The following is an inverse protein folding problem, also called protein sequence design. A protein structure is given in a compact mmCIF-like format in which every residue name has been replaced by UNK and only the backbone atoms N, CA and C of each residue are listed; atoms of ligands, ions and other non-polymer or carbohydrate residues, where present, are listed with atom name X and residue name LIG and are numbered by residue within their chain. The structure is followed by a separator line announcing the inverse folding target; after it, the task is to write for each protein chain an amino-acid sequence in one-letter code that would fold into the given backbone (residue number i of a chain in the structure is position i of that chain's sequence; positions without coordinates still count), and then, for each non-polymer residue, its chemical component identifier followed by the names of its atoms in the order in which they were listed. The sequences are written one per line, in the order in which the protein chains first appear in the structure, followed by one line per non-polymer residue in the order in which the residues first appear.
data_IF_186705892710
#
_entry.id   IF_186705892710
#
_cell.length_a   1.000
_cell.length_b   1.000
_cell.length_c   1.000
_cell.angle_alpha   90.00
_cell.angle_beta   90.00
_cell.angle_gamma   90.00
#
_symmetry.space_group_name_H-M   'P 1'
#
loop_
_entity.id
_entity.type
_entity.pdbx_description
1 polymer ?
#
# COMPACT_ATOMS: atom_id res chain seq x y z
N UNK A 1 10.93 -63.20 -44.09
CA UNK A 1 9.24 -63.25 -44.01
C UNK A 1 10.06 -62.16 -42.34
N UNK A 2 8.61 -61.15 -42.55
CA UNK A 2 8.59 -60.04 -41.45
C UNK A 2 8.47 -60.84 -40.14
N UNK A 3 8.78 -59.61 -39.08
CA UNK A 3 7.99 -58.78 -38.30
C UNK A 3 8.88 -57.70 -37.82
N UNK A 4 8.22 -56.78 -37.85
CA UNK A 4 9.34 -55.20 -36.93
C UNK A 4 8.58 -55.47 -35.47
N UNK A 5 9.28 -54.66 -34.27
CA UNK A 5 9.66 -53.12 -34.71
C UNK A 5 10.13 -52.95 -32.83
N UNK A 6 11.12 -51.61 -33.02
CA UNK A 6 10.90 -50.63 -32.02
C UNK A 6 12.41 -51.26 -30.63
N UNK A 7 12.95 -50.23 -30.66
CA UNK A 7 13.39 -48.84 -30.80
C UNK A 7 14.82 -48.31 -30.68
N UNK A 8 15.13 -47.09 -31.65
CA UNK A 8 16.51 -46.50 -31.95
C UNK A 8 16.05 -45.55 -30.30
N UNK A 9 17.54 -44.90 -29.34
CA UNK A 9 17.51 -44.14 -28.69
C UNK A 9 17.83 -43.00 -29.80
N UNK A 10 17.22 -41.66 -28.59
CA UNK A 10 16.58 -40.56 -29.08
C UNK A 10 17.85 -40.00 -28.30
N UNK A 11 18.23 -39.17 -28.83
CA UNK A 11 19.12 -37.37 -28.74
C UNK A 11 19.88 -36.73 -27.10
N UNK A 12 20.73 -37.03 -27.97
CA UNK A 12 21.61 -36.14 -26.70
C UNK A 12 21.38 -34.87 -27.29
N UNK A 13 21.28 -33.72 -26.87
CA UNK A 13 20.81 -32.27 -26.71
C UNK A 13 21.90 -31.41 -26.72
N UNK A 14 22.47 -30.63 -28.16
CA UNK A 14 22.90 -29.90 -28.89
C UNK A 14 22.56 -28.51 -27.81
N UNK A 15 23.22 -27.81 -26.96
CA UNK A 15 22.99 -26.85 -26.72
C UNK A 15 23.50 -25.80 -27.50
N UNK A 16 22.62 -24.41 -28.45
CA UNK A 16 22.67 -23.58 -29.08
C UNK A 16 22.88 -22.39 -28.30
N UNK A 17 23.92 -21.91 -28.58
CA UNK A 17 23.98 -20.53 -28.10
C UNK A 17 23.14 -19.49 -27.84
N UNK A 18 22.84 -18.91 -26.71
CA UNK A 18 21.93 -18.21 -26.42
C UNK A 18 22.01 -16.59 -27.00
N UNK A 19 23.38 -16.33 -27.79
CA UNK A 19 23.52 -15.29 -28.30
C UNK A 19 22.77 -14.85 -30.06
N UNK A 20 22.48 -15.73 -30.60
CA UNK A 20 21.86 -15.63 -31.45
C UNK A 20 20.39 -15.37 -31.79
N UNK A 21 19.88 -15.56 -30.25
CA UNK A 21 18.33 -14.74 -30.59
C UNK A 21 18.55 -13.26 -29.97
N UNK A 22 19.43 -12.94 -29.35
CA UNK A 22 19.52 -11.33 -28.88
C UNK A 22 19.55 -10.42 -29.81
N UNK A 23 20.84 -10.63 -31.23
CA UNK A 23 20.67 -9.66 -32.22
C UNK A 23 19.48 -9.65 -33.41
N UNK A 24 18.76 -11.24 -32.64
CA UNK A 24 17.40 -11.17 -33.97
C UNK A 24 16.77 -10.50 -33.55
N UNK A 25 16.65 -10.11 -31.81
CA UNK A 25 15.21 -9.11 -31.29
C UNK A 25 15.67 -7.91 -30.98
N UNK A 26 16.97 -7.12 -31.29
CA UNK A 26 17.35 -5.95 -31.14
C UNK A 26 17.07 -5.62 -32.86
N UNK A 27 17.13 -6.82 -33.77
CA UNK A 27 16.82 -5.87 -35.32
C UNK A 27 15.16 -6.14 -35.55
N UNK A 28 14.65 -7.29 -34.61
CA UNK A 28 13.05 -7.16 -34.70
C UNK A 28 12.61 -5.47 -33.98
N UNK A 29 13.16 -4.70 -33.16
CA UNK A 29 12.73 -4.29 -32.27
C UNK A 29 13.19 -2.81 -32.68
N UNK A 30 14.57 -2.94 -33.59
CA UNK A 30 14.89 -2.06 -34.23
C UNK A 30 14.32 -1.28 -35.44
N UNK A 31 13.57 -2.18 -36.24
CA UNK A 31 12.84 -2.29 -37.14
C UNK A 31 11.51 -1.28 -36.90
N UNK A 32 10.65 -1.53 -36.01
CA UNK A 32 9.88 -0.49 -35.91
C UNK A 32 9.98 0.75 -35.50
N UNK A 33 11.71 0.86 -34.74
CA UNK A 33 12.12 2.67 -34.36
C UNK A 33 12.32 3.13 -35.61
N UNK A 34 12.68 2.76 -36.60
CA UNK A 34 13.40 3.38 -38.40
C UNK A 34 11.79 3.80 -39.22
N UNK A 35 11.10 2.86 -38.83
CA UNK A 35 8.99 3.74 -38.80
C UNK A 35 8.55 4.48 -38.14
N UNK A 36 9.43 4.59 -37.49
CA UNK A 36 8.77 6.03 -36.37
C UNK A 36 9.67 7.21 -36.87
N UNK A 37 10.64 7.43 -38.02
CA UNK A 37 11.13 8.12 -38.44
C UNK A 37 9.72 8.61 -38.92
N UNK A 38 9.04 8.74 -38.61
CA UNK A 38 7.87 9.31 -39.39
C UNK A 38 7.17 11.00 -38.76
N UNK A 39 7.98 10.62 -38.07
CA UNK A 39 7.80 11.91 -37.54
C UNK A 39 8.24 12.97 -38.21
N UNK A 40 9.70 12.81 -38.59
CA UNK A 40 10.12 13.25 -39.75
C UNK A 40 9.67 14.41 -40.75
N UNK A 41 7.93 13.15 -40.90
CA UNK A 41 7.82 13.33 -42.30
C UNK A 41 6.06 14.28 -41.75
N UNK A 42 5.92 13.87 -40.37
CA UNK A 42 4.47 14.57 -39.63
C UNK A 42 5.69 16.15 -39.54
N UNK A 43 6.64 16.52 -39.13
CA UNK A 43 7.27 17.88 -38.86
C UNK A 43 7.68 18.35 -40.29
N UNK A 44 7.73 18.18 -41.52
CA UNK A 44 7.78 18.75 -42.75
C UNK A 44 6.66 19.01 -42.70
N UNK A 45 5.24 18.01 -42.91
CA UNK A 45 4.04 17.94 -43.41
C UNK A 45 3.81 19.57 -42.50
N UNK A 46 3.91 19.36 -41.07
CA UNK A 46 3.61 20.65 -40.48
C UNK A 46 4.03 21.88 -40.57
N UNK A 47 5.74 21.71 -41.08
CA UNK A 47 6.25 23.29 -41.66
C UNK A 47 5.84 23.83 -42.73
N UNK A 48 4.99 22.72 -43.76
CA UNK A 48 4.55 22.78 -45.00
C UNK A 48 3.29 23.81 -44.73
N UNK A 49 2.46 22.90 -43.68
CA UNK A 49 0.93 23.68 -43.16
C UNK A 49 1.02 25.00 -42.79
N UNK A 50 2.15 25.20 -41.97
CA UNK A 50 2.32 26.89 -41.46
C UNK A 50 2.77 27.72 -43.00
N UNK A 51 3.17 27.12 -43.62
CA UNK A 51 3.19 28.39 -44.69
C UNK A 51 1.83 28.39 -45.98
N UNK A 52 1.12 27.23 -45.55
CA UNK A 52 -0.71 27.72 -46.80
C UNK A 52 -0.86 29.11 -45.99
N UNK A 53 -1.47 29.79 -47.15
CA UNK A 53 -2.25 30.97 -46.36
C UNK A 53 -3.53 30.52 -46.19
N UNK A 54 -4.19 30.64 -44.91
CA UNK A 54 -5.77 30.39 -44.16
C UNK A 54 -6.69 30.15 -45.43
N UNK A 55 -6.89 28.72 -46.18
CA UNK A 55 -8.00 28.80 -47.32
C UNK A 55 -9.01 27.45 -45.87
N UNK A 56 -10.12 27.95 -45.76
CA UNK A 56 -11.26 27.51 -44.96
C UNK A 56 -11.56 26.17 -45.47
N UNK A 57 -10.91 25.01 -44.56
CA UNK A 57 -11.54 23.92 -44.61
C UNK A 57 -12.34 23.70 -43.52
N UNK A 58 -13.20 22.60 -43.10
CA UNK A 58 -13.95 22.46 -42.31
C UNK A 58 -12.52 22.07 -40.80
N UNK A 59 -12.54 22.86 -40.23
CA UNK A 59 -11.19 23.26 -39.09
C UNK A 59 -11.71 21.89 -38.12
N UNK A 60 -12.41 20.93 -38.35
CA UNK A 60 -12.89 20.04 -36.92
C UNK A 60 -12.04 18.70 -36.56
N UNK A 61 -12.03 18.34 -37.96
CA UNK A 61 -11.97 16.87 -38.37
C UNK A 61 -9.96 16.46 -38.16
N UNK A 62 -9.51 17.43 -38.46
CA UNK A 62 -7.73 17.10 -38.27
C UNK A 62 -6.86 17.02 -37.19
N UNK A 63 -7.61 17.14 -35.97
CA UNK A 63 -7.12 17.33 -34.21
C UNK A 63 -5.54 18.23 -34.59
N UNK A 64 -5.98 18.94 -35.38
CA UNK A 64 -4.90 20.46 -35.11
C UNK A 64 -4.86 20.97 -33.80
N UNK A 65 -4.35 21.16 -32.88
CA UNK A 65 -4.56 22.21 -31.73
C UNK A 65 -3.37 23.47 -31.82
N UNK A 66 -3.47 24.07 -31.33
CA UNK A 66 -2.52 25.30 -31.29
C UNK A 66 -1.38 24.81 -30.10
N UNK A 67 -0.22 25.23 -31.12
CA UNK A 67 1.21 24.47 -30.35
C UNK A 67 1.86 25.06 -29.04
N UNK A 68 0.96 26.04 -28.43
CA UNK A 68 1.03 26.66 -27.16
C UNK A 68 0.55 25.99 -26.49
N UNK A 69 -0.57 24.86 -26.12
CA UNK A 69 -1.55 24.29 -25.65
C UNK A 69 -0.43 23.78 -24.49
N UNK A 70 -0.67 24.24 -22.92
CA UNK A 70 -0.02 23.52 -21.79
C UNK A 70 -1.11 22.93 -20.85
N UNK A 71 -0.11 21.49 -20.54
CA UNK A 71 -1.01 21.22 -19.92
C UNK A 71 -1.15 21.49 -18.20
N UNK A 72 -1.77 21.80 -17.35
CA UNK A 72 -1.35 22.19 -16.27
C UNK A 72 -2.19 21.28 -15.04
N UNK A 73 -1.34 21.53 -13.95
CA UNK A 73 -1.70 20.73 -12.80
C UNK A 73 -1.33 21.08 -11.74
N UNK A 74 -2.64 20.75 -10.97
CA UNK A 74 -2.34 21.02 -9.31
C UNK A 74 -2.58 20.16 -8.43
N UNK A 75 -2.41 20.09 -7.45
CA UNK A 75 -2.72 18.70 -6.27
C UNK A 75 -3.46 19.81 -4.92
N UNK A 76 -4.20 19.10 -4.82
CA UNK A 76 -4.75 19.78 -3.56
C UNK A 76 -5.49 18.98 -2.50
N UNK A 77 -6.15 19.10 -1.80
CA UNK A 77 -7.23 18.25 -0.43
C UNK A 77 -8.20 19.14 -0.07
N UNK A 78 -9.74 17.78 -0.46
CA UNK A 78 -11.15 18.18 -0.52
C UNK A 78 -11.47 17.77 0.67
N UNK A 79 -12.32 18.14 1.49
CA UNK A 79 -12.92 17.36 2.85
C UNK A 79 -13.99 17.19 2.20
N UNK A 80 -14.10 16.71 1.17
CA UNK A 80 -15.89 15.46 0.60
C UNK A 80 -16.81 16.69 0.70
N UNK A 81 -17.94 15.99 0.01
CA UNK A 81 -19.34 16.44 0.31
C UNK A 81 -20.38 15.14 0.53
N UNK A 82 -21.54 15.46 1.14
CA UNK A 82 -22.61 14.23 1.20
C UNK A 82 -22.36 13.32 0.06
N UNK A 83 -21.91 13.57 -0.99
CA UNK A 83 -22.07 12.42 -2.08
C UNK A 83 -20.37 11.94 -2.18
N UNK A 84 -19.57 12.43 -1.97
CA UNK A 84 -18.28 11.98 -2.57
C UNK A 84 -17.22 11.84 -0.82
N UNK A 85 -16.42 11.12 -0.42
CA UNK A 85 -15.86 11.55 0.85
C UNK A 85 -14.22 11.92 0.35
N UNK A 86 -13.63 12.25 1.66
CA UNK A 86 -12.67 13.37 1.18
C UNK A 86 -11.67 12.48 0.71
N UNK A 87 -10.96 13.11 -0.15
CA UNK A 87 -9.84 12.92 -1.05
C UNK A 87 -8.81 13.90 -1.29
N UNK A 88 -7.45 13.90 -2.10
CA UNK A 88 -6.59 14.25 -2.67
C UNK A 88 -7.32 14.68 -4.43
N UNK A 89 -7.47 16.03 -4.37
CA UNK A 89 -8.05 16.14 -5.67
C UNK A 89 -7.08 16.32 -6.87
N UNK A 90 -7.01 15.75 -7.69
CA UNK A 90 -5.73 16.12 -9.11
C UNK A 90 -6.55 16.90 -10.26
N UNK A 91 -6.62 18.41 -10.27
CA UNK A 91 -6.81 19.06 -10.82
C UNK A 91 -6.06 19.25 -12.35
N UNK A 92 -6.43 18.86 -13.37
CA UNK A 92 -5.47 19.02 -14.85
C UNK A 92 -6.72 19.56 -15.83
N UNK A 93 -5.72 20.50 -15.98
CA UNK A 93 -6.59 21.81 -17.25
C UNK A 93 -5.36 22.47 -18.38
N UNK A 94 -5.93 22.64 -19.25
CA UNK A 94 -5.69 23.08 -20.33
C UNK A 94 -5.67 24.51 -20.19
N UNK A 95 -4.23 25.27 -21.34
CA UNK A 95 -4.12 26.35 -20.85
C UNK A 95 -5.02 27.17 -22.28
N UNK A 96 -5.49 26.58 -22.93
CA UNK A 96 -6.70 27.26 -23.75
C UNK A 96 -7.90 26.70 -23.89
N UNK A 97 -8.84 26.71 -25.42
CA UNK A 97 -9.79 26.22 -25.24
C UNK A 97 -10.24 24.82 -26.01
N UNK A 98 -8.69 24.41 -25.88
CA UNK A 98 -8.92 22.66 -25.75
C UNK A 98 -9.74 22.24 -24.72
N UNK A 99 -10.62 20.69 -25.42
CA UNK A 99 -10.88 19.74 -24.60
C UNK A 99 -9.86 19.13 -23.95
N UNK A 100 -10.58 18.40 -22.78
CA UNK A 100 -9.97 16.93 -22.42
C UNK A 100 -10.70 15.84 -23.11
N UNK A 101 -10.28 14.89 -23.72
CA UNK A 101 -11.48 13.99 -23.60
C UNK A 101 -11.53 12.95 -22.72
N UNK A 102 -9.65 12.65 -22.54
CA UNK A 102 -9.70 11.70 -21.62
C UNK A 102 -8.43 11.72 -20.91
N UNK A 103 -8.45 11.26 -19.43
CA UNK A 103 -7.06 10.78 -19.16
C UNK A 103 -6.83 9.54 -18.47
N UNK A 104 -5.89 9.27 -18.99
CA UNK A 104 -5.47 7.67 -17.89
C UNK A 104 -4.48 8.21 -17.06
N UNK A 105 -4.25 7.70 -15.72
CA UNK A 105 -3.73 8.10 -14.43
C UNK A 105 -2.46 6.74 -14.69
N UNK A 106 -1.81 6.61 -14.28
CA UNK A 106 -0.62 5.28 -13.95
C UNK A 106 -0.35 5.35 -12.81
N UNK A 107 -0.30 4.41 -11.84
CA UNK A 107 0.46 4.33 -10.70
C UNK A 107 -0.04 3.58 -9.43
N UNK A 108 1.16 3.06 -9.02
CA UNK A 108 1.17 2.01 -8.30
C UNK A 108 0.87 1.93 -6.52
N UNK A 109 -0.43 0.67 -6.47
CA UNK A 109 -0.76 0.74 -5.20
C UNK A 109 -1.96 1.71 -4.49
N UNK A 110 -1.75 2.38 -5.53
CA UNK A 110 -3.12 3.68 -5.53
C UNK A 110 -4.70 3.16 -6.10
N UNK A 111 -4.72 2.52 -7.41
CA UNK A 111 -6.31 2.06 -7.57
C UNK A 111 -6.12 0.45 -7.89
N UNK A 112 -7.40 0.09 -8.26
CA UNK A 112 -7.51 -0.75 -8.49
C UNK A 112 -7.07 -1.68 -9.55
N UNK A 113 -5.84 -2.23 -9.97
CA UNK A 113 -4.71 -2.24 -10.63
C UNK A 113 -3.76 -1.41 -10.99
N UNK A 114 -3.29 -1.52 -12.46
CA UNK A 114 -1.91 -0.34 -12.66
C UNK A 114 -2.97 0.87 -13.39
N UNK A 115 -3.58 1.52 -13.49
CA UNK A 115 -3.87 2.55 -14.05
C UNK A 115 -5.91 3.00 -13.91
N UNK A 116 -5.66 3.81 -13.62
CA UNK A 116 -7.26 4.66 -13.38
C UNK A 116 -7.67 5.33 -14.56
N UNK A 117 -8.90 5.11 -15.42
CA UNK A 117 -9.27 6.17 -16.66
C UNK A 117 -10.26 6.90 -16.53
N UNK A 118 -10.41 8.19 -16.63
CA UNK A 118 -11.09 9.35 -16.28
C UNK A 118 -11.87 9.93 -17.80
N UNK A 119 -13.19 9.61 -18.21
CA UNK A 119 -13.97 9.46 -18.99
C UNK A 119 -15.08 10.50 -19.37
N UNK A 120 -15.02 11.65 -19.83
CA UNK A 120 -15.98 12.23 -18.96
C UNK A 120 -16.92 12.19 -20.28
N UNK A 121 -18.17 12.44 -20.45
CA UNK A 121 -19.66 12.27 -21.47
C UNK A 121 -19.20 13.16 -21.94
N UNK A 122 -19.88 13.21 -23.28
CA UNK A 122 -19.75 14.23 -24.69
C UNK A 122 -20.36 15.35 -23.91
N UNK A 123 -21.11 15.23 -23.13
CA UNK A 123 -22.05 16.41 -22.55
C UNK A 123 -20.81 17.27 -22.02
N UNK A 124 -20.43 16.72 -21.15
CA UNK A 124 -19.28 17.15 -19.36
C UNK A 124 -17.90 17.21 -20.05
N UNK A 125 -17.92 17.24 -21.60
CA UNK A 125 -16.20 17.81 -21.83
C UNK A 125 -15.77 19.73 -21.95
N UNK A 126 -14.99 19.81 -20.69
CA UNK A 126 -14.27 20.59 -20.37
C UNK A 126 -12.65 20.54 -20.80
N UNK A 127 -12.21 21.75 -20.83
CA UNK A 127 -10.77 22.10 -20.61
C UNK A 127 -10.21 21.60 -19.64
N UNK A 128 -10.72 21.44 -18.39
CA UNK A 128 -11.27 20.73 -17.05
C UNK A 128 -11.13 19.84 -16.54
N UNK A 129 -10.33 19.17 -15.87
CA UNK A 129 -10.65 17.55 -15.18
C UNK A 129 -10.33 17.51 -13.71
N UNK A 130 -11.20 16.84 -12.79
CA UNK A 130 -11.06 17.14 -11.27
C UNK A 130 -10.93 15.42 -11.21
N UNK A 131 -9.84 14.78 -10.73
CA UNK A 131 -9.60 13.53 -10.18
C UNK A 131 -9.76 12.73 -9.14
N UNK A 132 -10.73 12.62 -8.04
CA UNK A 132 -9.96 12.49 -6.77
C UNK A 132 -9.41 10.89 -6.92
N UNK A 133 -8.36 11.36 -5.87
CA UNK A 133 -6.96 9.90 -5.40
C UNK A 133 -7.39 9.82 -3.94
N UNK A 134 -7.19 8.20 -3.40
CA UNK A 134 -7.35 8.74 -2.33
C UNK A 134 -6.20 7.57 -1.78
N UNK A 135 -4.68 7.78 -1.19
CA UNK A 135 -3.81 6.45 -1.50
C UNK A 135 -4.31 6.15 -0.20
N UNK A 136 -4.09 4.55 -0.17
CA UNK A 136 -4.54 4.06 1.01
C UNK A 136 -2.86 3.44 1.81
N UNK A 137 -1.85 4.46 1.73
CA UNK A 137 -0.47 3.89 2.63
C UNK A 137 -0.14 5.44 2.73
N UNK A 138 0.89 5.62 3.22
CA UNK A 138 1.78 7.47 3.31
C UNK A 138 2.91 6.87 2.54
N UNK A 139 3.29 6.94 1.39
CA UNK A 139 3.75 6.38 0.18
C UNK A 139 4.20 7.72 0.00
N UNK A 140 5.19 8.09 -0.82
CA UNK A 140 5.01 8.82 -1.73
C UNK A 140 4.70 8.15 -3.29
N UNK A 141 4.26 8.63 -3.83
CA UNK A 141 4.01 7.72 -5.33
C UNK A 141 3.83 9.06 -6.89
N UNK A 142 4.35 8.30 -7.70
CA UNK A 142 4.30 8.83 -8.63
C UNK A 142 3.21 8.47 -9.51
N UNK A 143 2.54 9.72 -10.34
CA UNK A 143 1.49 9.70 -11.31
C UNK A 143 1.63 9.73 -12.46
N UNK A 144 1.97 9.12 -13.48
CA UNK A 144 2.10 9.16 -15.03
C UNK A 144 0.52 9.33 -15.61
N UNK A 145 0.35 10.73 -15.83
CA UNK A 145 -0.70 11.61 -16.20
C UNK A 145 -0.30 11.10 -18.35
N UNK A 146 -1.24 10.51 -19.07
CA UNK A 146 -1.31 10.94 -20.15
C UNK A 146 -2.68 11.46 -20.42
N UNK A 147 -3.18 12.48 -21.00
CA UNK A 147 -4.28 13.54 -21.18
C UNK A 147 -4.24 13.34 -22.84
N UNK A 148 -5.31 12.83 -23.20
CA UNK A 148 -5.63 13.09 -24.59
C UNK A 148 -6.88 14.65 -24.75
N UNK A 149 -5.70 15.74 -25.58
CA UNK A 149 -6.26 17.13 -25.47
C UNK A 149 -6.53 17.52 -27.17
N UNK A 150 -8.07 17.73 -27.52
CA UNK A 150 -8.13 18.00 -29.07
C UNK A 150 -9.64 19.11 -28.93
N UNK A 151 -10.15 19.20 -29.74
CA UNK A 151 -11.67 19.62 -29.79
C UNK A 151 -12.77 18.94 -29.75
N UNK A 152 -13.65 19.23 -29.36
CA UNK A 152 -15.34 18.99 -29.44
C UNK A 152 -15.46 17.23 -30.56
N UNK A 153 -15.19 17.94 -31.54
CA UNK A 153 -15.79 17.10 -32.74
C UNK A 153 -14.01 16.63 -33.52
N UNK A 154 -12.96 16.19 -33.04
CA UNK A 154 -11.87 15.47 -33.12
C UNK A 154 -11.96 14.15 -33.39
N UNK A 155 -11.36 13.52 -34.00
CA UNK A 155 -10.95 12.00 -34.48
C UNK A 155 -9.78 11.81 -34.05
N UNK A 156 -8.91 12.92 -33.73
CA UNK A 156 -7.20 12.49 -33.56
C UNK A 156 -7.47 13.45 -32.11
N UNK A 157 -6.38 12.96 -31.30
CA UNK A 157 -5.92 13.76 -30.32
C UNK A 157 -4.52 13.91 -30.00
N UNK A 158 -4.14 14.66 -29.41
CA UNK A 158 -2.59 14.68 -28.51
C UNK A 158 -2.74 13.77 -27.70
N UNK A 159 -1.66 13.58 -27.35
CA UNK A 159 -1.19 12.95 -25.97
C UNK A 159 -0.13 13.53 -25.29
N UNK A 160 -0.54 14.25 -24.21
CA UNK A 160 0.29 14.86 -23.12
C UNK A 160 0.52 13.95 -22.28
N UNK A 161 2.21 14.01 -22.32
CA UNK A 161 2.23 12.83 -20.94
C UNK A 161 3.22 13.63 -19.92
N UNK A 162 2.77 14.15 -18.53
CA UNK A 162 2.99 14.55 -17.60
C UNK A 162 3.39 13.58 -16.27
N UNK A 163 4.02 13.53 -15.49
CA UNK A 163 4.35 13.11 -13.96
C UNK A 163 4.50 14.10 -12.96
N UNK A 164 3.63 13.74 -12.06
CA UNK A 164 3.13 14.24 -10.88
C UNK A 164 3.82 13.41 -9.78
N UNK A 165 4.39 13.83 -8.46
CA UNK A 165 4.69 13.02 -7.52
C UNK A 165 3.66 13.83 -6.40
N UNK A 166 2.76 12.42 -6.00
CA UNK A 166 2.16 12.78 -4.45
C UNK A 166 3.52 12.82 -3.31
N UNK A 167 3.43 13.37 -2.55
CA UNK A 167 3.94 13.45 -1.14
C UNK A 167 3.64 12.44 -0.47
N UNK A 168 4.20 11.76 0.55
CA UNK A 168 4.00 10.82 1.75
C UNK A 168 2.88 11.03 2.25
N UNK A 169 2.71 12.26 3.28
CA UNK A 169 1.68 12.40 3.76
C UNK A 169 0.61 12.92 3.06
N UNK A 170 0.19 13.13 2.07
CA UNK A 170 -0.81 13.77 1.26
C UNK A 170 -2.54 13.37 1.64
N UNK A 171 -2.97 12.57 2.78
CA UNK A 171 -4.08 12.48 2.81
C UNK A 171 -4.15 13.17 4.64
N UNK A 172 -3.51 14.49 4.61
CA UNK A 172 -3.57 15.07 5.64
C UNK A 172 -4.06 16.53 5.64
N UNK A 173 -4.71 16.65 5.89
CA UNK A 173 -4.99 18.63 5.54
C UNK A 173 -4.73 19.22 6.55
N UNK A 174 -4.50 20.48 6.24
CA UNK A 174 -3.67 21.35 7.57
C UNK A 174 -5.37 21.71 8.28
N UNK A 175 -5.42 21.55 9.77
CA UNK A 175 -6.55 22.54 10.21
C UNK A 175 -6.25 23.06 11.40
N UNK A 176 -6.95 23.83 11.39
CA UNK A 176 -7.09 24.67 13.38
C UNK A 176 -6.72 24.11 13.97
N UNK A 177 -5.58 24.09 14.75
CA UNK A 177 -5.43 23.47 16.08
C UNK A 177 -6.53 23.86 17.33
N UNK A 178 -7.30 25.14 17.35
CA UNK A 178 -8.69 25.56 18.13
C UNK A 178 -9.45 24.27 17.96
N UNK A 179 -10.00 23.91 17.20
CA UNK A 179 -10.80 23.29 16.41
C UNK A 179 -11.11 22.06 16.74
N UNK A 180 -9.59 21.15 16.83
CA UNK A 180 -9.72 19.56 16.39
C UNK A 180 -9.48 19.47 17.91
N UNK A 181 -9.92 17.75 17.91
CA UNK A 181 -9.80 17.14 19.25
C UNK A 181 -8.46 16.66 19.35
N UNK A 182 -7.97 16.96 20.70
CA UNK A 182 -6.87 16.97 21.46
C UNK A 182 -6.38 15.61 21.49
N UNK A 183 -5.88 14.34 20.68
CA UNK A 183 -5.33 13.44 21.11
C UNK A 183 -4.35 13.10 22.08
N UNK A 184 -5.03 11.79 22.58
CA UNK A 184 -4.54 11.57 24.18
C UNK A 184 -3.49 10.82 24.55
N UNK A 185 -2.86 10.75 23.00
CA UNK A 185 -1.59 9.64 22.93
C UNK A 185 -0.81 10.87 22.54
N UNK A 186 0.59 10.28 23.06
CA UNK A 186 1.86 11.91 22.24
C UNK A 186 3.07 10.65 22.46
N UNK A 187 4.02 11.63 21.72
CA UNK A 187 5.42 10.78 21.60
C UNK A 187 6.26 12.18 21.85
N UNK A 188 7.20 12.51 22.45
CA UNK A 188 7.90 13.83 22.47
C UNK A 188 9.64 13.27 22.07
N UNK A 189 10.46 14.28 21.59
CA UNK A 189 11.20 13.70 20.88
C UNK A 189 12.56 14.99 21.09
N UNK A 190 13.72 15.45 20.74
CA UNK A 190 14.71 16.37 20.30
C UNK A 190 15.11 16.42 19.95
N UNK A 191 15.05 17.72 18.79
CA UNK A 191 16.19 17.45 17.82
C UNK A 191 17.13 19.00 17.73
N UNK A 192 18.38 18.67 17.53
CA UNK A 192 19.31 19.71 17.25
C UNK A 192 19.38 20.40 15.76
N UNK A 193 18.42 20.55 15.02
CA UNK A 193 18.58 21.29 14.48
C UNK A 193 17.82 22.54 13.82
N UNK A 194 18.22 23.17 12.63
CA UNK A 194 17.52 24.14 12.60
C UNK A 194 15.92 24.12 12.39
N UNK A 195 15.07 25.18 12.60
CA UNK A 195 13.41 25.33 12.92
C UNK A 195 13.30 24.72 10.83
N UNK A 196 14.11 25.86 10.21
CA UNK A 196 13.95 26.11 8.70
C UNK A 196 14.54 24.60 8.23
N UNK A 197 14.73 24.05 8.44
CA UNK A 197 14.80 22.30 8.05
C UNK A 197 13.62 21.93 8.53
N UNK A 198 13.22 21.59 9.84
CA UNK A 198 11.89 21.36 9.97
C UNK A 198 10.78 21.27 8.95
N UNK A 199 10.46 22.72 8.84
CA UNK A 199 9.53 23.77 7.85
C UNK A 199 10.05 23.04 6.57
N UNK A 200 10.90 22.65 6.21
CA UNK A 200 11.29 22.39 4.87
C UNK A 200 10.87 21.05 4.69
N UNK A 201 11.47 20.38 5.10
CA UNK A 201 10.84 18.61 5.52
C UNK A 201 8.94 18.72 5.63
N UNK A 202 8.34 19.57 6.34
CA UNK A 202 7.09 19.57 6.24
C UNK A 202 6.39 20.16 5.18
N UNK A 203 7.55 21.24 4.21
CA UNK A 203 6.43 21.56 2.90
C UNK A 203 7.10 20.54 1.88
N UNK A 204 7.94 19.54 2.11
CA UNK A 204 8.42 18.30 1.03
C UNK A 204 7.34 17.11 1.48
N UNK A 205 6.78 17.18 2.64
CA UNK A 205 5.91 15.47 2.64
C UNK A 205 4.58 15.68 2.99
N UNK A 206 3.95 17.22 3.01
CA UNK A 206 2.12 17.24 3.06
C UNK A 206 2.10 17.83 1.96
N UNK A 207 0.65 18.29 1.82
CA UNK A 207 0.16 19.20 0.44
C UNK A 207 -0.88 20.04 1.01
N UNK A 208 0.35 21.50 1.40
CA UNK A 208 -0.20 22.26 2.50
C UNK A 208 -0.62 23.27 1.33
N UNK A 209 -2.04 24.32 1.34
CA UNK A 209 -2.22 25.59 0.16
C UNK A 209 -1.69 26.44 -0.28
N UNK A 210 -0.21 26.62 1.13
CA UNK A 210 0.51 27.46 0.41
C UNK A 210 1.86 27.14 1.67
N UNK A 211 3.19 26.84 1.32
CA UNK A 211 4.51 26.84 1.45
C UNK A 211 4.50 27.70 2.95
N UNK A 212 4.56 26.83 3.93
CA UNK A 212 4.56 27.34 5.75
C UNK A 212 6.11 28.10 5.84
N UNK A 213 5.54 29.50 6.07
CA UNK A 213 7.61 30.21 6.30
C UNK A 213 7.31 30.39 7.56
N UNK A 214 7.93 29.46 8.16
CA UNK A 214 7.84 29.46 9.85
C UNK A 214 9.15 29.94 10.33
N UNK A 215 9.59 31.30 11.29
CA UNK A 215 10.84 31.59 11.07
C UNK A 215 11.71 31.34 12.00
N UNK A 216 10.74 31.03 13.32
CA UNK A 216 11.36 30.70 14.91
C UNK A 216 10.73 29.70 15.54
N UNK A 217 10.93 28.98 16.47
CA UNK A 217 10.41 28.39 17.14
C UNK A 217 9.70 29.46 18.39
N UNK A 218 8.77 28.89 19.49
CA UNK A 218 7.80 27.94 18.84
C UNK A 218 6.57 28.37 18.02
N UNK A 219 6.35 27.04 17.13
CA UNK A 219 5.03 26.74 16.31
C UNK A 219 4.56 25.37 16.54
N UNK A 220 3.16 25.55 16.61
CA UNK A 220 2.27 24.84 16.45
C UNK A 220 1.46 24.18 14.83
N UNK A 221 1.59 23.17 14.52
CA UNK A 221 0.55 22.89 13.27
C UNK A 221 -0.26 21.63 13.44
N UNK A 222 -1.40 21.65 12.60
CA UNK A 222 -2.48 20.86 13.06
C UNK A 222 -2.90 20.37 11.85
N UNK A 223 -3.13 18.78 11.65
CA UNK A 223 -3.37 18.20 10.54
C UNK A 223 -4.50 17.45 10.48
N UNK A 224 -5.60 17.18 9.73
CA UNK A 224 -6.66 15.83 9.95
C UNK A 224 -6.53 15.01 8.60
N UNK A 225 -6.49 14.02 9.09
CA UNK A 225 -6.25 12.49 8.29
C UNK A 225 -7.74 12.68 7.36
N UNK A 226 -7.53 12.31 6.25
CA UNK A 226 -8.92 12.13 4.92
C UNK A 226 -9.55 10.63 5.55
N UNK A 227 -8.72 9.82 6.36
CA UNK A 227 -9.28 8.69 6.19
C UNK A 227 -10.04 8.40 7.17
N UNK A 228 -9.79 8.70 8.50
CA UNK A 228 -10.44 8.22 9.37
C UNK A 228 -10.43 9.44 10.71
N UNK A 229 -10.67 10.46 10.30
CA UNK A 229 -10.78 12.22 10.90
C UNK A 229 -10.06 12.08 11.52
N UNK A 230 -8.57 11.14 12.12
CA UNK A 230 -8.13 11.69 13.27
C UNK A 230 -7.12 13.00 12.95
N UNK A 231 -6.89 13.29 14.08
CA UNK A 231 -5.89 14.39 14.43
C UNK A 231 -4.37 14.01 14.83
N UNK A 232 -3.76 15.09 13.97
CA UNK A 232 -1.99 15.09 14.15
C UNK A 232 -1.21 16.27 14.79
N UNK A 233 -1.06 16.66 15.53
CA UNK A 233 -1.02 18.27 16.20
C UNK A 233 1.35 17.53 15.89
N UNK A 234 1.60 18.78 15.66
CA UNK A 234 3.52 18.93 15.34
C UNK A 234 3.58 20.02 16.40
N UNK A 235 3.99 19.99 17.68
CA UNK A 235 4.37 21.17 18.07
C UNK A 235 5.90 21.46 18.43
N UNK A 236 6.59 22.14 17.91
CA UNK A 236 8.31 22.18 18.49
C UNK A 236 8.35 23.38 19.17
N UNK A 237 9.17 23.66 20.37
CA UNK A 237 9.46 24.43 21.03
C UNK A 237 11.30 25.28 21.02
N UNK A 238 11.29 26.09 21.47
CA UNK A 238 12.44 27.07 21.17
C UNK A 238 14.15 25.51 21.22
N UNK A 239 13.94 25.22 22.20
CA UNK A 239 14.74 24.00 22.92
C UNK A 239 14.68 23.03 22.26
N UNK A 240 14.14 22.84 20.90
CA UNK A 240 14.24 22.05 19.77
C UNK A 240 13.68 20.60 20.13
N UNK A 241 13.04 20.60 21.16
CA UNK A 241 11.90 19.78 21.17
C UNK A 241 10.68 19.60 21.07
N UNK A 242 10.83 18.70 20.25
CA UNK A 242 8.93 18.50 19.21
C UNK A 242 8.30 17.21 20.12
N UNK A 243 7.10 17.94 20.08
CA UNK A 243 5.62 16.86 20.96
C UNK A 243 4.84 16.81 19.52
N UNK A 244 4.57 15.39 19.33
CA UNK A 244 3.87 14.81 18.12
C UNK A 244 2.80 14.21 19.23
N UNK A 245 1.46 14.92 18.88
CA UNK A 245 0.31 14.48 19.41
C UNK A 245 -0.46 13.53 18.24
N UNK A 246 -0.73 12.37 18.53
CA UNK A 246 -1.65 11.89 17.81
C UNK A 246 -1.80 10.15 18.29
N UNK A 247 -3.11 9.75 18.22
CA UNK A 247 -3.60 8.40 18.59
C UNK A 247 -3.34 6.90 17.66
N UNK A 248 -2.83 7.30 17.06
CA UNK A 248 -2.31 6.52 15.58
C UNK A 248 -0.81 6.41 15.68
N UNK A 249 0.03 4.80 16.40
CA UNK A 249 1.00 4.77 16.71
C UNK A 249 1.95 4.73 14.91
N UNK A 250 1.41 3.90 13.90
CA UNK A 250 1.62 3.31 13.55
C UNK A 250 2.72 5.44 12.77
N UNK A 251 1.68 6.39 12.51
CA UNK A 251 1.74 7.36 11.66
C UNK A 251 2.31 8.07 12.44
N UNK A 252 2.80 7.99 14.19
CA UNK A 252 3.58 8.63 14.59
C UNK A 252 5.31 7.99 14.21
N UNK A 253 5.35 6.74 14.17
CA UNK A 253 6.27 5.75 13.55
C UNK A 253 7.09 6.29 12.06
N UNK A 254 6.02 6.76 10.98
CA UNK A 254 6.20 6.74 9.93
C UNK A 254 6.72 8.83 9.98
N UNK A 255 6.42 9.28 10.52
CA UNK A 255 6.60 11.02 10.57
C UNK A 255 8.00 10.75 11.48
N UNK A 256 8.02 10.33 12.60
CA UNK A 256 9.72 10.09 12.88
C UNK A 256 10.80 9.51 12.15
N UNK A 257 10.61 8.65 11.86
CA UNK A 257 11.30 7.82 10.47
C UNK A 257 11.62 8.81 9.41
N UNK A 258 10.79 9.27 8.67
CA UNK A 258 10.61 10.32 7.76
C UNK A 258 11.70 11.49 8.25
N UNK A 259 11.14 12.00 9.14
CA UNK A 259 12.28 12.95 9.78
C UNK A 259 13.60 12.96 10.00
N UNK A 260 13.69 11.64 10.40
CA UNK A 260 15.13 11.27 11.25
C UNK A 260 15.83 10.87 9.98
N UNK A 261 14.87 10.31 8.50
CA UNK A 261 15.69 10.21 7.60
C UNK A 261 16.37 11.69 6.73
N UNK A 262 15.32 12.37 6.46
CA UNK A 262 15.68 13.48 6.05
C UNK A 262 16.47 14.61 6.71
N UNK A 263 16.50 14.11 8.04
CA UNK A 263 17.70 14.83 8.68
C UNK A 263 19.16 14.38 8.96
N UNK A 264 19.06 13.11 8.81
CA UNK A 264 20.35 12.56 8.36
C UNK A 264 20.43 12.05 10.22
N UNK A 265 19.67 11.61 10.98
CA UNK A 265 19.84 11.73 12.28
C UNK A 265 19.35 9.91 12.14
N UNK A 266 20.74 9.69 12.91
CA UNK A 266 20.71 7.81 13.02
C UNK A 266 20.36 7.06 13.95
N UNK A 267 20.44 7.68 15.36
CA UNK A 267 19.84 8.14 17.05
C UNK A 267 18.33 8.61 17.59
N UNK A 268 17.75 8.32 17.42
CA UNK A 268 16.73 9.65 17.60
C UNK A 268 15.56 8.98 19.46
N UNK A 269 16.36 9.26 20.23
CA UNK A 269 15.79 8.72 21.39
C UNK A 269 14.35 9.15 21.51
N UNK A 270 13.34 8.74 21.76
CA UNK A 270 12.04 9.16 21.63
C UNK A 270 11.08 8.60 23.44
N UNK A 271 10.35 9.43 23.79
CA UNK A 271 9.20 9.09 25.13
C UNK A 271 8.37 9.49 23.99
N UNK A 272 7.86 7.60 24.41
CA UNK A 272 5.87 7.73 23.59
C UNK A 272 5.03 7.04 24.86
N UNK A 273 4.01 7.90 24.86
CA UNK A 273 2.61 7.28 25.72
C UNK A 273 1.27 6.95 24.59
N UNK A 274 1.20 6.10 24.54
CA UNK A 274 -0.19 5.35 24.31
C UNK A 274 -0.62 4.63 24.70
N UNK A 275 -1.77 4.72 25.87
CA UNK A 275 -2.56 4.26 27.01
C UNK A 275 -3.43 3.39 26.01
N UNK A 276 -4.86 3.67 25.26
CA UNK A 276 -5.38 3.49 24.74
C UNK A 276 -4.54 1.90 24.14
N UNK A 277 -3.72 1.93 23.68
CA UNK A 277 -2.96 1.04 22.73
C UNK A 277 -2.44 -0.25 23.47
N UNK A 278 -1.60 0.37 24.70
CA UNK A 278 -1.20 -0.49 25.33
C UNK A 278 -1.59 -1.75 26.62
N UNK A 279 -3.03 -0.67 26.63
CA UNK A 279 -4.41 -1.46 27.15
C UNK A 279 -4.60 -2.10 26.46
N UNK A 280 -5.06 -1.95 25.36
CA UNK A 280 -5.24 -3.48 24.40
C UNK A 280 -4.26 -4.39 24.27
N UNK A 281 -2.91 -4.07 24.00
CA UNK A 281 -1.93 -4.97 24.50
C UNK A 281 -1.64 -5.70 25.49
N UNK A 282 -2.18 -5.07 26.58
CA UNK A 282 -2.05 -5.54 28.00
C UNK A 282 -2.89 -6.97 27.98
N UNK A 283 -4.10 -6.38 27.35
CA UNK A 283 -5.45 -7.64 27.27
C UNK A 283 -4.73 -8.73 25.98
N UNK A 284 -4.34 -8.34 25.46
CA UNK A 284 -4.53 -9.58 24.33
C UNK A 284 -2.76 -10.58 24.91
N UNK A 285 -1.85 -10.10 25.66
CA UNK A 285 -0.92 -10.50 26.32
C UNK A 285 -1.60 -11.49 27.46
N UNK A 286 -2.66 -10.99 28.10
CA UNK A 286 -3.08 -12.06 29.00
C UNK A 286 -4.21 -13.15 27.95
N UNK A 287 -5.11 -13.08 27.12
CA UNK A 287 -5.27 -13.90 26.53
C UNK A 287 -4.34 -14.69 25.65
N UNK A 288 -3.24 -14.39 25.22
CA UNK A 288 -2.01 -15.69 24.75
C UNK A 288 -1.81 -16.54 25.70
N UNK A 289 -1.78 -15.82 27.16
CA UNK A 289 -1.37 -16.80 28.13
C UNK A 289 -2.44 -18.13 28.11
N UNK A 290 -4.00 -17.59 28.51
CA UNK A 290 -5.07 -17.90 28.96
C UNK A 290 -5.29 -19.38 27.54
N UNK A 291 -5.01 -18.65 26.07
CA UNK A 291 -4.89 -19.35 25.01
C UNK A 291 -3.75 -20.68 25.20
N UNK A 292 -3.02 -20.51 25.34
CA UNK A 292 -1.64 -21.23 25.25
C UNK A 292 -1.49 -22.36 26.54
N UNK A 293 -2.66 -21.97 28.01
CA UNK A 293 -3.06 -23.04 28.54
C UNK A 293 -3.75 -23.71 28.30
N UNK A 294 -5.28 -23.32 27.83
CA UNK A 294 -5.69 -24.33 26.98
C UNK A 294 -5.56 -25.43 25.83
N UNK A 295 -4.82 -24.54 25.01
CA UNK A 295 -3.94 -25.26 23.91
C UNK A 295 -2.84 -26.74 24.34
N UNK A 296 -2.53 -26.38 25.62
CA UNK A 296 -1.72 -27.75 25.99
C UNK A 296 -2.55 -28.82 26.83
N UNK A 297 -3.21 -27.95 27.73
CA UNK A 297 -4.67 -28.92 27.84
C UNK A 297 -5.13 -29.46 26.84
N UNK A 298 -5.51 -29.05 26.16
CA UNK A 298 -5.97 -29.50 25.10
C UNK A 298 -5.28 -30.88 24.36
N UNK A 299 -4.11 -30.41 24.11
CA UNK A 299 -3.04 -31.60 23.57
C UNK A 299 -2.96 -32.62 24.53
N UNK A 300 -2.71 -32.37 25.35
CA UNK A 300 -2.80 -33.25 26.43
C UNK A 300 -4.00 -34.50 26.26
N UNK A 301 -4.96 -34.23 26.91
CA UNK A 301 -6.43 -34.83 26.15
C UNK A 301 -6.58 -35.57 25.25
N UNK A 302 -6.28 -34.92 23.62
CA UNK A 302 -5.81 -35.64 22.80
C UNK A 302 -4.81 -36.72 22.75
N UNK A 303 -3.61 -36.69 23.32
CA UNK A 303 -2.95 -37.53 23.43
C UNK A 303 -2.99 -39.04 24.27
N UNK A 304 -4.18 -38.89 25.38
CA UNK A 304 -4.74 -39.49 25.95
C UNK A 304 -5.87 -40.52 25.49
N UNK A 305 -7.11 -39.55 24.45
CA UNK A 305 -7.46 -40.28 23.56
C UNK A 305 -7.06 -40.84 22.44
N UNK A 306 -6.07 -40.50 22.18
CA UNK A 306 -5.26 -41.65 20.78
C UNK A 306 -4.50 -42.90 21.63
N UNK A 307 -4.23 -42.32 22.77
CA UNK A 307 -4.17 -43.75 23.24
C UNK A 307 -4.96 -44.82 23.58
N UNK A 308 -5.53 -44.52 23.75
CA UNK A 308 -7.11 -45.17 24.61
C UNK A 308 -7.80 -45.86 23.09
N UNK A 309 -8.15 -44.83 22.08
CA UNK A 309 -8.25 -45.65 20.58
C UNK A 309 -7.01 -46.86 20.44
N UNK A 310 -5.80 -46.78 20.71
CA UNK A 310 -4.88 -47.33 20.34
C UNK A 310 -5.17 -48.90 20.80
N UNK A 311 -5.31 -48.56 22.41
CA UNK A 311 -5.87 -49.74 22.86
C UNK A 311 -6.81 -50.39 22.84
N UNK A 312 -7.70 -50.03 22.48
CA UNK A 312 -8.68 -50.31 22.42
C UNK A 312 -9.23 -51.43 20.93
N UNK A 313 -8.39 -50.88 19.86
CA UNK A 313 -8.69 -51.57 18.67
C UNK A 313 -7.62 -52.74 18.71
N UNK A 314 -6.72 -52.95 19.32
CA UNK A 314 -5.71 -54.25 19.40
C UNK A 314 -7.07 -55.13 20.47
N UNK A 315 -7.87 -54.50 21.82
CA UNK A 315 -8.71 -55.35 22.00
C UNK A 315 -9.85 -55.67 21.40
N UNK A 316 -10.44 -54.76 20.15
CA UNK A 316 -11.93 -55.25 19.41
C UNK A 316 -10.80 -55.96 18.29
N UNK A 317 -9.60 -55.86 18.12
CA UNK A 317 -9.04 -57.27 17.06
C UNK A 317 -8.81 -58.44 17.73
N UNK A 318 -8.31 -58.68 19.28
CA UNK A 318 -8.54 -59.87 19.94
C UNK A 318 -9.68 -60.16 19.95
N UNK A 319 -10.88 -59.56 20.15
CA UNK A 319 -12.18 -60.49 20.37
C UNK A 319 -12.74 -60.64 18.59
N UNK A 320 -12.38 -59.99 17.87
CA UNK A 320 -12.71 -60.60 16.82
C UNK A 320 -11.61 -61.84 16.33
N UNK A 321 -10.60 -62.44 16.72
CA UNK A 321 -9.94 -63.21 16.97
C UNK A 321 -10.23 -64.20 17.33
N UNK A 322 -10.95 -64.32 18.29
CA UNK A 322 -11.46 -65.32 19.35
C UNK A 322 -12.77 -65.58 18.95
N UNK A 323 -13.61 -64.72 17.88
CA UNK A 323 -14.88 -64.90 17.27
C UNK A 323 -16.08 -64.28 18.29
N UNK A 324 -15.61 -63.60 19.20
CA UNK A 324 -16.56 -62.86 20.01
C UNK A 324 -17.13 -61.41 19.21
N UNK A 325 -18.50 -61.83 18.77
CA UNK A 325 -19.09 -60.83 17.83
C UNK A 325 -19.49 -59.91 18.71
N UNK A 326 -19.92 -60.38 20.12
CA UNK A 326 -20.95 -58.97 21.05
C UNK A 326 -19.83 -58.52 21.79
N UNK A 327 -18.48 -58.42 22.18
CA UNK A 327 -17.32 -57.84 22.29
C UNK A 327 -17.40 -57.43 21.74
N UNK A 328 -16.48 -57.71 20.13
CA UNK A 328 -15.91 -56.96 19.32
C UNK A 328 -17.15 -56.02 18.56
N UNK A 329 -18.50 -55.62 18.25
CA UNK A 329 -19.60 -55.26 18.22
C UNK A 329 -19.42 -53.54 19.16
N UNK A 330 -19.48 -54.07 20.85
CA UNK A 330 -18.99 -53.36 22.29
C UNK A 330 -17.94 -52.27 21.36
N UNK A 331 -16.83 -52.76 21.69
CA UNK A 331 -15.49 -52.28 21.08
C UNK A 331 -15.77 -51.20 20.19
N UNK A 332 -16.15 -51.56 19.08
CA UNK A 332 -16.37 -50.30 17.91
C UNK A 332 -17.46 -49.61 18.15
N UNK A 333 -18.49 -49.63 19.10
CA UNK A 333 -19.39 -48.67 19.08
C UNK A 333 -18.42 -47.41 20.21
N UNK A 334 -17.81 -47.93 21.26
CA UNK A 334 -17.05 -47.08 22.27
C UNK A 334 -15.89 -46.60 21.44
N UNK A 335 -15.36 -47.02 20.22
CA UNK A 335 -14.55 -46.52 19.37
C UNK A 335 -15.13 -45.55 18.63
N UNK A 336 -16.42 -45.74 18.02
CA UNK A 336 -16.87 -44.67 17.11
C UNK A 336 -17.09 -43.30 17.70
N UNK A 337 -17.72 -43.49 19.14
CA UNK A 337 -17.89 -42.67 20.26
C UNK A 337 -16.85 -41.64 20.91
N UNK A 338 -15.44 -42.04 20.87
CA UNK A 338 -14.70 -41.80 21.01
C UNK A 338 -13.49 -41.26 19.58
N UNK A 339 -14.02 -41.37 18.76
CA UNK A 339 -13.50 -40.90 17.21
C UNK A 339 -14.38 -39.71 17.26
N UNK A 340 -15.73 -39.79 17.19
CA UNK A 340 -16.68 -38.59 17.11
C UNK A 340 -15.92 -37.07 18.27
N UNK A 341 -15.41 -37.59 19.68
CA UNK A 341 -15.04 -36.81 20.77
C UNK A 341 -13.89 -35.92 20.35
N UNK A 342 -12.78 -37.07 19.33
CA UNK A 342 -11.66 -36.25 19.46
C UNK A 342 -11.82 -35.57 18.35
N UNK A 343 -12.66 -36.01 17.41
CA UNK A 343 -13.07 -34.97 16.02
C UNK A 343 -12.88 -33.61 16.54
N UNK A 344 -13.96 -33.45 17.57
CA UNK A 344 -14.72 -32.10 18.22
C UNK A 344 -13.56 -31.35 18.90
N UNK A 345 -12.80 -32.18 20.08
CA UNK A 345 -11.66 -31.86 20.23
C UNK A 345 -10.65 -30.80 19.50
N UNK A 346 -10.35 -32.01 18.07
CA UNK A 346 -9.28 -31.25 17.20
C UNK A 346 -10.07 -29.95 16.48
N UNK A 347 -11.16 -29.97 16.39
CA UNK A 347 -12.13 -28.74 15.75
C UNK A 347 -11.64 -27.73 16.98
N UNK A 348 -12.14 -27.42 18.10
CA UNK A 348 -11.56 -26.74 19.65
C UNK A 348 -10.00 -26.13 19.51
N UNK A 349 -9.36 -27.45 19.61
CA UNK A 349 -8.22 -26.83 19.03
C UNK A 349 -7.89 -25.77 18.05
N UNK A 350 -8.17 -26.30 17.01
CA UNK A 350 -7.83 -25.50 15.71
C UNK A 350 -8.38 -24.33 16.04
N UNK A 351 -9.35 -24.31 16.15
CA UNK A 351 -10.20 -22.61 16.55
C UNK A 351 -9.22 -21.81 17.56
N UNK A 352 -8.46 -22.51 18.68
CA UNK A 352 -7.90 -21.97 19.94
C UNK A 352 -6.61 -22.01 19.57
N UNK A 353 -5.84 -22.57 18.17
CA UNK A 353 -4.64 -22.44 17.79
C UNK A 353 -4.62 -21.57 16.87
N UNK A 354 -5.64 -20.76 16.11
CA UNK A 354 -5.79 -19.52 15.02
C UNK A 354 -6.27 -18.43 15.69
N UNK A 355 -6.82 -18.61 17.25
CA UNK A 355 -6.08 -17.27 18.00
C UNK A 355 -5.71 -16.87 18.82
N UNK A 356 -4.72 -17.98 19.09
CA UNK A 356 -3.17 -17.77 19.57
C UNK A 356 -2.29 -17.24 18.69
N UNK A 357 -2.17 -17.91 17.32
CA UNK A 357 -1.78 -17.42 16.26
C UNK A 357 -2.19 -15.72 15.95
N UNK A 358 -3.20 -15.10 15.77
CA UNK A 358 -3.63 -14.04 15.78
C UNK A 358 -2.80 -13.03 16.53
N UNK A 359 -3.03 -13.98 17.99
CA UNK A 359 -2.82 -12.89 19.18
C UNK A 359 -1.39 -12.52 19.24
N UNK A 360 -0.65 -13.68 18.85
CA UNK A 360 0.55 -13.64 18.81
C UNK A 360 1.40 -12.96 17.74
N UNK A 361 0.57 -12.64 16.77
CA UNK A 361 0.72 -11.79 15.15
C UNK A 361 0.62 -9.96 15.48
N UNK A 362 -0.40 -9.71 16.89
CA UNK A 362 -0.82 -8.78 17.28
C UNK A 362 0.33 -8.49 18.60
N UNK A 363 0.89 -9.32 19.01
CA UNK A 363 2.29 -8.87 19.99
C UNK A 363 2.98 -8.56 18.75
N UNK A 364 3.39 -9.42 18.09
CA UNK A 364 5.18 -9.50 17.35
C UNK A 364 4.68 -7.55 16.38
N UNK A 365 3.16 -7.19 16.14
CA UNK A 365 3.33 -6.21 15.69
C UNK A 365 3.56 -5.18 16.56
N UNK A 366 2.79 -5.10 17.23
CA UNK A 366 3.10 -4.34 18.64
C UNK A 366 4.91 -4.06 18.64
N UNK A 367 5.62 -5.35 18.76
CA UNK A 367 7.27 -5.23 19.19
C UNK A 367 7.69 -4.33 17.41
N UNK A 368 7.29 -4.55 16.06
CA UNK A 368 7.63 -3.91 15.51
C UNK A 368 7.14 -2.49 15.60
N UNK A 369 6.19 -1.95 15.80
CA UNK A 369 5.75 -0.51 16.08
C UNK A 369 6.60 0.07 17.03
N UNK A 370 6.80 -0.12 18.21
CA UNK A 370 7.69 0.48 19.38
C UNK A 370 9.26 0.55 18.65
N UNK A 371 9.41 -0.91 17.53
CA UNK A 371 10.71 -0.10 17.37
C UNK A 371 10.70 0.88 16.46
N UNK A 372 9.73 0.99 15.54
CA UNK A 372 9.35 1.86 14.29
C UNK A 372 9.56 3.34 14.83
N UNK A 373 8.99 3.45 16.24
CA UNK A 373 9.09 4.81 16.81
C UNK A 373 10.90 5.56 17.30
N UNK A 374 11.21 4.63 17.58
CA UNK A 374 13.12 4.92 17.83
C UNK A 374 14.03 5.53 16.03
N UNK A 375 14.60 6.71 16.21
CA UNK A 375 14.81 6.77 14.67
C UNK A 375 16.12 6.21 14.36
N UNK A 376 16.32 4.74 14.95
CA UNK A 376 17.22 3.92 14.43
C UNK A 376 16.66 3.24 13.19
N UNK A 377 17.98 3.32 12.00
CA UNK A 377 18.16 2.84 10.79
C UNK A 377 18.28 1.35 10.91
N UNK A 378 17.63 0.40 11.22
CA UNK A 378 17.68 -1.23 11.45
C UNK A 378 18.05 -1.89 10.45
N UNK A 379 19.35 -1.61 9.93
CA UNK A 379 20.12 -2.86 9.40
C UNK A 379 20.26 -3.72 10.32
N UNK A 380 19.49 -4.78 10.74
CA UNK A 380 19.64 -6.10 11.51
C UNK A 380 20.57 -5.78 12.95
N UNK A 381 19.88 -5.98 13.84
CA UNK A 381 20.70 -6.27 15.19
C UNK A 381 19.23 -5.77 16.57
N UNK A 382 18.68 -6.48 17.54
CA UNK A 382 18.44 -6.75 18.27
C UNK A 382 17.38 -5.35 19.00
N UNK A 383 16.28 -5.71 19.39
CA UNK A 383 15.18 -4.65 19.82
C UNK A 383 15.51 -5.25 21.33
N UNK A 384 15.98 -4.37 22.09
CA UNK A 384 16.03 -4.32 23.83
C UNK A 384 14.89 -3.26 24.13
N UNK A 385 14.08 -3.91 24.39
CA UNK A 385 12.70 -2.54 25.00
C UNK A 385 13.40 -2.78 26.37
N UNK A 386 13.87 -1.64 27.13
CA UNK A 386 13.95 -1.29 28.54
C UNK A 386 12.05 -1.16 29.25
N UNK A 387 11.23 -2.21 29.53
CA UNK A 387 10.58 -1.91 30.45
C UNK A 387 11.12 -0.81 31.72
N UNK A 388 10.69 0.11 32.13
CA UNK A 388 11.02 0.46 32.91
C UNK A 388 10.33 0.18 34.22
N UNK A 389 10.74 -0.50 35.44
CA UNK A 389 10.38 -0.83 36.41
C UNK A 389 10.60 0.23 37.27
N UNK A 390 8.93 1.07 38.12
CA UNK A 390 8.41 1.92 39.13
C UNK A 390 9.34 1.21 40.17
#
# INVERSE_FOLDING_TARGET
MENQRLPSFRQETAWEPSWINVEAELVRVAQPRKTNLSELKTIKEFKQAELRPQVSEPDGQMGVIPANTQLQTALSVTLGSETQAAHVELSISTSNDTIIRAILIFAEGIFEGESHVVHPSAQHLTGRIRVPISPPKDVPVDLHIKAFVGYKSSVQFHVFELTRQLPRFSMYVLSNPATAPEPVSHVTFTINERVQRVVLWLNQNFLLPEDTEVQSAPFQICFTSLRDSGTLLLNMKPNGEITLRTDDIDLAGDIIQSMASFLAIEDLPVEANFPKYFDHLRKVLVQVDDSHSVHQKLTADMADQSNLIRSMLVQAEDARLMRDMKNMKKRYTELYDLNKDLINRYKIRCNNHTELLNNLKCVNQAIQRAGRLRGMWVVTGKVKLYVGQS
#
